data_IF_311780618787
#
_entry.id   IF_311780618787
#
_cell.length_a   1.000
_cell.length_b   1.000
_cell.length_c   1.000
_cell.angle_alpha   90.00
_cell.angle_beta   90.00
_cell.angle_gamma   90.00
#
_symmetry.space_group_name_H-M   'P 1'
#
loop_
_entity.id
_entity.type
_entity.pdbx_description
1 polymer ?
#
# COMPACT_ATOMS: atom_id res chain seq x y z
N UNK A 1 35.69 -23.70 -1.64
CA UNK A 1 34.62 -24.13 -1.31
C UNK A 1 33.65 -24.71 -2.81
N UNK A 2 33.40 -26.37 -3.28
CA UNK A 2 33.42 -27.36 -4.27
C UNK A 2 32.43 -25.86 -4.89
N UNK A 3 32.10 -26.57 -6.63
CA UNK A 3 31.19 -25.76 -7.19
C UNK A 3 30.09 -25.83 -6.66
N UNK A 4 29.68 -27.34 -6.30
CA UNK A 4 28.42 -27.68 -5.46
C UNK A 4 27.66 -26.93 -4.55
N UNK A 5 28.35 -26.23 -3.65
CA UNK A 5 28.12 -25.91 -2.34
C UNK A 5 27.42 -24.30 -3.05
N UNK A 6 28.19 -22.96 -4.09
CA UNK A 6 28.02 -21.98 -4.57
C UNK A 6 26.69 -22.11 -5.30
N UNK A 7 26.65 -23.19 -6.05
CA UNK A 7 25.15 -23.46 -6.69
C UNK A 7 24.12 -23.41 -5.92
N UNK A 8 24.38 -24.33 -4.73
CA UNK A 8 23.28 -24.24 -3.64
C UNK A 8 22.77 -22.65 -2.92
N UNK A 9 24.21 -22.42 -2.87
CA UNK A 9 23.74 -21.01 -2.00
C UNK A 9 22.93 -20.12 -2.77
N UNK A 10 23.01 -19.91 -4.00
CA UNK A 10 22.80 -19.28 -5.04
C UNK A 10 21.39 -19.33 -5.33
N UNK A 11 20.53 -20.65 -5.37
CA UNK A 11 19.33 -21.10 -5.49
C UNK A 11 18.80 -20.68 -4.16
N UNK A 12 19.15 -21.45 -3.09
CA UNK A 12 18.26 -20.84 -1.98
C UNK A 12 18.26 -18.95 -1.23
N UNK A 13 19.42 -18.17 -1.87
CA UNK A 13 18.92 -17.00 -2.20
C UNK A 13 17.95 -16.56 -2.74
N UNK A 14 18.20 -17.15 -4.18
CA UNK A 14 16.71 -16.97 -5.07
C UNK A 14 14.99 -17.15 -4.92
N UNK A 15 15.62 -17.94 -4.04
CA UNK A 15 13.96 -18.83 -3.54
C UNK A 15 13.58 -17.65 -1.85
N UNK A 16 14.42 -17.39 -1.34
CA UNK A 16 14.06 -16.31 -0.35
C UNK A 16 13.84 -15.14 -0.77
N UNK A 17 14.59 -14.78 -2.10
CA UNK A 17 14.32 -12.86 -2.80
C UNK A 17 13.07 -13.48 -3.15
N UNK A 18 12.48 -14.73 -4.25
CA UNK A 18 11.15 -14.84 -4.40
C UNK A 18 10.17 -14.80 -3.74
N UNK A 19 10.27 -15.28 -2.05
CA UNK A 19 9.27 -15.32 -1.57
C UNK A 19 9.11 -13.78 -1.01
N UNK A 20 10.06 -13.46 -0.49
CA UNK A 20 9.53 -11.85 -0.43
C UNK A 20 9.53 -10.89 -1.30
N UNK A 21 9.61 -11.02 -2.39
CA UNK A 21 8.79 -10.14 -3.94
C UNK A 21 7.32 -10.61 -3.47
N UNK A 22 7.00 -11.80 -3.52
CA UNK A 22 5.28 -12.49 -3.67
C UNK A 22 5.09 -11.71 -2.49
N UNK A 23 5.75 -11.70 -1.27
CA UNK A 23 4.78 -11.23 0.21
C UNK A 23 4.42 -9.63 -0.05
N UNK A 24 5.62 -8.87 -0.73
CA UNK A 24 5.96 -7.72 -0.89
C UNK A 24 4.40 -7.11 -2.09
N UNK A 25 4.36 -7.78 -2.88
CA UNK A 25 3.23 -7.99 -4.27
C UNK A 25 1.89 -8.39 -3.12
N UNK A 26 1.92 -9.11 -2.49
CA UNK A 26 0.18 -9.23 -1.61
C UNK A 26 -0.05 -8.19 -0.77
N UNK A 27 0.67 -7.82 -0.07
CA UNK A 27 0.77 -6.48 0.97
C UNK A 27 0.48 -5.10 -0.15
N UNK A 28 0.45 -5.18 -1.37
CA UNK A 28 0.79 -3.76 -1.86
C UNK A 28 -0.43 -3.98 -2.39
N UNK A 29 -1.29 -4.79 -3.50
CA UNK A 29 -2.74 -5.42 -4.21
C UNK A 29 -3.54 -4.92 -2.61
N UNK A 30 -3.43 -5.27 -1.32
CA UNK A 30 -4.61 -5.52 -0.31
C UNK A 30 -4.82 -4.35 0.26
N UNK A 31 -3.35 -3.58 0.39
CA UNK A 31 -3.69 -1.79 0.31
C UNK A 31 -4.33 -1.21 -0.69
N UNK A 32 -4.35 -1.26 -1.62
CA UNK A 32 -4.61 -1.06 -2.49
C UNK A 32 -6.37 -0.75 -2.89
N UNK A 33 -6.66 -2.40 -2.55
CA UNK A 33 -8.05 -2.82 -2.52
C UNK A 33 -8.50 -2.19 -1.40
N UNK A 34 -8.12 -2.07 0.08
CA UNK A 34 -8.28 -1.18 1.10
C UNK A 34 -8.89 -0.33 0.83
N UNK A 35 -7.78 1.01 0.27
CA UNK A 35 -7.96 2.61 -0.50
C UNK A 35 -9.27 2.11 -1.00
N UNK A 36 -9.50 1.06 -2.20
CA UNK A 36 -10.68 1.42 -3.03
C UNK A 36 -11.87 1.14 -1.86
N UNK A 37 -12.05 0.16 -1.49
CA UNK A 37 -12.91 -0.37 -0.47
C UNK A 37 -13.36 1.09 0.59
N UNK A 38 -12.70 1.60 0.71
CA UNK A 38 -13.16 2.39 1.81
C UNK A 38 -13.62 3.77 0.71
N UNK A 39 -12.80 4.17 -0.34
CA UNK A 39 -13.50 5.28 -1.27
C UNK A 39 -15.01 4.78 -1.73
N UNK A 40 -15.66 3.44 -1.87
CA UNK A 40 -16.70 3.40 -2.55
C UNK A 40 -17.76 3.42 -1.44
N UNK A 41 -17.52 3.00 0.07
CA UNK A 41 -18.34 3.45 1.51
C UNK A 41 -18.24 4.87 1.94
N UNK A 42 -17.20 5.50 1.74
CA UNK A 42 -17.13 7.35 2.29
C UNK A 42 -18.09 8.04 1.58
N UNK A 43 -18.71 8.79 2.28
CA UNK A 43 -20.15 9.63 1.89
C UNK A 43 -19.62 10.82 1.34
N UNK A 44 -20.48 11.65 0.30
CA UNK A 44 -19.34 12.26 -0.40
C UNK A 44 -19.26 13.52 0.48
N UNK A 45 -19.83 14.19 1.28
CA UNK A 45 -19.07 15.22 2.18
C UNK A 45 -17.97 14.82 3.14
N UNK A 46 -18.12 13.86 3.70
CA UNK A 46 -16.72 13.37 4.18
C UNK A 46 -15.82 12.98 3.05
N UNK A 47 -16.04 13.37 1.78
CA UNK A 47 -14.91 12.57 0.79
C UNK A 47 -14.45 14.41 0.53
N UNK A 48 -15.34 15.49 0.05
CA UNK A 48 -14.60 16.54 0.20
C UNK A 48 -14.19 17.33 1.14
N UNK A 49 -14.68 17.17 2.25
CA UNK A 49 -14.02 17.97 3.60
C UNK A 49 -12.60 17.28 3.48
N UNK A 50 -12.53 15.75 3.51
CA UNK A 50 -11.30 14.96 3.30
C UNK A 50 -10.11 16.07 2.05
N UNK A 51 -10.70 15.53 1.11
CA UNK A 51 -10.05 16.63 -0.33
C UNK A 51 -9.61 17.36 -0.09
N UNK A 52 -10.30 18.60 0.39
CA UNK A 52 -10.12 20.06 0.34
C UNK A 52 -8.88 20.14 2.10
N UNK A 53 -9.24 19.59 2.58
CA UNK A 53 -8.29 19.20 4.35
C UNK A 53 -6.79 19.10 3.80
N UNK A 54 -6.50 18.26 2.76
CA UNK A 54 -5.32 17.29 2.07
C UNK A 54 -5.26 18.13 1.15
N UNK A 55 -5.98 18.94 0.07
CA UNK A 55 -5.38 19.93 -1.12
C UNK A 55 -4.93 21.21 -0.22
N UNK A 56 -5.30 21.79 0.86
CA UNK A 56 -4.43 22.91 1.46
C UNK A 56 -3.36 22.70 2.12
N UNK A 57 -3.11 21.27 2.81
CA UNK A 57 -2.01 21.10 3.49
C UNK A 57 -0.65 20.81 2.10
N UNK A 58 -1.33 20.37 1.45
CA UNK A 58 -0.15 19.86 0.47
C UNK A 58 0.19 20.79 -0.71
N UNK A 59 -0.86 22.39 -1.12
CA UNK A 59 -0.91 23.02 -1.71
C UNK A 59 -1.35 22.95 -3.21
N UNK A 60 -2.08 21.56 -3.54
CA UNK A 60 -2.43 21.12 -4.60
C UNK A 60 -3.49 20.49 -4.43
N UNK A 61 -4.50 19.92 -5.63
CA UNK A 61 -5.31 19.34 -5.50
C UNK A 61 -5.54 17.55 -4.88
N UNK A 62 -5.83 16.95 -3.68
CA UNK A 62 -5.76 15.84 -3.09
C UNK A 62 -5.96 15.00 -4.24
N UNK A 63 -5.03 13.97 -4.37
CA UNK A 63 -5.85 12.41 -5.35
C UNK A 63 -6.67 11.84 -4.61
N UNK A 64 -7.52 10.51 -5.40
CA UNK A 64 -8.64 9.70 -4.40
C UNK A 64 -7.61 9.26 -3.78
N UNK A 65 -6.23 8.39 -4.12
CA UNK A 65 -6.14 7.87 -3.60
C UNK A 65 -4.94 8.32 -1.50
N UNK A 66 -4.78 9.75 -2.04
CA UNK A 66 -4.38 10.37 -0.70
C UNK A 66 -5.53 10.32 0.32
N UNK A 67 -6.96 10.83 -0.48
CA UNK A 67 -8.12 10.87 0.39
C UNK A 67 -8.16 9.93 1.12
N UNK A 68 -8.33 8.52 0.69
CA UNK A 68 -8.47 7.28 1.27
C UNK A 68 -7.40 6.92 2.35
N UNK A 69 -6.10 7.35 1.93
CA UNK A 69 -5.08 6.86 3.13
C UNK A 69 -5.60 7.49 3.98
N UNK A 70 -5.36 9.26 4.08
CA UNK A 70 -5.71 10.21 5.26
C UNK A 70 -6.80 9.59 6.11
N UNK A 71 -7.78 8.82 5.49
CA UNK A 71 -8.98 8.33 5.83
C UNK A 71 -8.76 7.21 6.88
N UNK A 72 -7.98 6.39 6.39
CA UNK A 72 -7.71 4.82 6.84
C UNK A 72 -6.52 5.09 8.10
N UNK A 73 -6.04 6.35 8.01
CA UNK A 73 -4.84 6.82 8.92
C UNK A 73 -5.55 7.36 10.06
N UNK A 74 -6.89 8.27 9.57
CA UNK A 74 -7.31 9.32 11.21
C UNK A 74 -8.41 8.09 11.87
N UNK A 75 -9.03 7.57 11.22
CA UNK A 75 -10.57 6.40 11.61
C UNK A 75 -10.14 5.41 12.48
N UNK A 76 -8.92 4.92 12.36
CA UNK A 76 -8.08 3.65 12.69
C UNK A 76 -8.40 2.48 12.06
N UNK A 77 -9.22 2.82 10.94
CA UNK A 77 -9.68 1.67 10.27
C UNK A 77 -7.93 0.67 9.52
N UNK A 78 -7.34 1.82 9.46
CA UNK A 78 -6.16 1.16 9.15
C UNK A 78 -4.89 0.56 9.72
N UNK A 79 -5.95 0.06 11.03
CA UNK A 79 -4.77 -1.21 11.77
C UNK A 79 -5.85 -2.34 12.32
#
# INVERSE_FOLDING_TARGET
MREKTRKSLTTLLGCVAFVLLLGAVGTLEQRCDREEWVLRGMDEDTYYAIQEHVSDSTGRRATRREVARYYLENTGEGL
#
